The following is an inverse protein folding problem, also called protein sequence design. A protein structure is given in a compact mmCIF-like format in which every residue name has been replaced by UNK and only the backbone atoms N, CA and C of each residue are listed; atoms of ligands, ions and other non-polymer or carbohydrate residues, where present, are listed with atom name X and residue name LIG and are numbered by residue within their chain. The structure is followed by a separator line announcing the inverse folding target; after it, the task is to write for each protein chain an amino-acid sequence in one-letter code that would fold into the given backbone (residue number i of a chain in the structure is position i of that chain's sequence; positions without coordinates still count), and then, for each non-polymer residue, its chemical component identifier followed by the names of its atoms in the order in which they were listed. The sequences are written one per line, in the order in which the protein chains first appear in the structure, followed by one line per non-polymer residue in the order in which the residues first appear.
data_IF_267510419999
#
_entry.id   IF_267510419999
#
_cell.length_a   1.000
_cell.length_b   1.000
_cell.length_c   1.000
_cell.angle_alpha   90.00
_cell.angle_beta   90.00
_cell.angle_gamma   90.00
#
_symmetry.space_group_name_H-M   'P 1'
#
loop_
_entity.id
_entity.type
_entity.pdbx_description
1 polymer ?
#
# COMPACT_ATOMS: atom_id res chain seq x y z
N UNK A 1 -10.97 5.61 -10.59
CA UNK A 1 -10.18 7.21 -9.72
C UNK A 1 -9.55 6.36 -9.41
N UNK A 2 -8.09 6.77 -9.47
CA UNK A 2 -7.16 6.69 -9.09
C UNK A 2 -7.00 7.71 -7.87
N UNK A 3 -7.38 7.63 -6.18
CA UNK A 3 -6.76 8.45 -5.62
C UNK A 3 -5.16 9.16 -5.61
N UNK A 4 -5.33 10.50 -5.16
CA UNK A 4 -4.02 11.27 -5.26
C UNK A 4 -3.92 11.57 -4.19
N UNK A 5 -2.82 11.25 -3.22
CA UNK A 5 -2.58 11.72 -1.89
C UNK A 5 -1.51 12.88 -1.79
N UNK A 6 -1.45 13.47 -0.78
CA UNK A 6 -0.48 14.82 -1.12
C UNK A 6 0.52 14.19 0.18
N UNK A 7 0.00 13.21 0.47
CA UNK A 7 1.22 12.70 1.59
C UNK A 7 1.63 11.24 1.52
N UNK A 8 2.86 11.12 1.42
CA UNK A 8 3.23 9.51 1.49
C UNK A 8 2.60 8.66 2.73
N UNK A 9 2.62 8.76 3.64
CA UNK A 9 2.00 8.46 4.83
C UNK A 9 0.39 8.18 4.86
N UNK A 10 -0.55 8.97 4.49
CA UNK A 10 -1.88 9.52 3.82
C UNK A 10 -2.06 8.07 3.09
N UNK A 11 -1.25 8.14 1.96
CA UNK A 11 -1.26 6.81 0.73
C UNK A 11 -1.10 5.65 1.20
N UNK A 12 -0.32 5.39 2.23
CA UNK A 12 0.39 3.90 2.56
C UNK A 12 -0.58 3.46 3.92
N UNK A 13 -1.80 4.50 4.56
CA UNK A 13 -3.00 4.10 5.36
C UNK A 13 -3.51 3.75 4.38
N UNK A 14 -4.25 4.58 3.88
CA UNK A 14 -5.44 4.41 3.04
C UNK A 14 -5.30 3.35 1.86
N UNK A 15 -4.13 3.41 1.10
CA UNK A 15 -3.99 2.10 -0.18
C UNK A 15 -3.28 0.90 0.51
N UNK A 16 -3.05 0.83 1.36
CA UNK A 16 -1.91 -0.30 2.05
C UNK A 16 -2.24 -0.72 3.58
N UNK A 17 -2.60 -0.30 4.60
CA UNK A 17 -2.46 -0.46 5.66
C UNK A 17 -4.35 -0.77 5.61
N UNK A 18 -5.33 0.23 5.65
CA UNK A 18 -6.48 0.17 5.57
C UNK A 18 -7.42 -1.05 5.00
N UNK A 19 -6.84 -1.94 3.96
CA UNK A 19 -7.44 -2.93 3.04
C UNK A 19 -6.74 -4.42 3.49
N UNK A 20 -4.98 -4.24 4.39
CA UNK A 20 -4.78 -5.22 5.03
C UNK A 20 -5.35 -5.30 6.34
N UNK A 21 -5.49 -4.45 7.15
CA UNK A 21 -5.83 -4.66 8.38
C UNK A 21 -7.50 -4.84 7.99
N UNK A 22 -8.36 -4.52 7.29
CA UNK A 22 -9.78 -4.66 7.24
C UNK A 22 -10.08 -6.58 6.33
N UNK A 23 -8.99 -6.95 5.50
CA UNK A 23 -8.90 -8.24 5.91
C UNK A 23 -8.84 -9.04 6.49
N UNK A 24 -7.62 -10.20 7.08
CA UNK A 24 -7.49 -10.83 7.97
C UNK A 24 -6.57 -10.83 8.81
N UNK A 25 -5.84 -9.27 8.64
CA UNK A 25 -4.43 -8.98 9.73
C UNK A 25 -5.28 -8.29 10.22
N UNK A 26 -4.86 -8.21 11.88
CA UNK A 26 -4.95 -7.42 12.88
C UNK A 26 -3.72 -5.73 13.11
N UNK A 27 -2.51 -6.45 12.51
CA UNK A 27 -1.55 -5.12 12.51
C UNK A 27 -0.74 -5.44 11.46
N UNK A 28 -1.23 -4.76 10.47
CA UNK A 28 -0.37 -4.85 8.94
C UNK A 28 1.25 -4.58 9.02
N UNK A 29 1.64 -4.17 9.65
CA UNK A 29 3.13 -2.94 9.79
C UNK A 29 4.03 -4.55 11.00
N UNK A 30 3.13 -5.22 11.54
CA UNK A 30 3.76 -6.18 12.27
C UNK A 30 4.04 -7.73 12.03
N UNK A 31 3.53 -7.78 10.80
CA UNK A 31 3.06 -9.03 9.73
C UNK A 31 3.89 -8.81 8.46
N UNK A 32 3.51 -7.03 7.88
CA UNK A 32 4.35 -7.29 6.32
C UNK A 32 5.31 -6.11 6.42
N UNK A 33 6.12 -5.93 5.64
CA UNK A 33 6.95 -4.89 5.32
C UNK A 33 6.43 -3.86 4.76
N UNK A 34 5.84 -2.87 4.94
CA UNK A 34 4.67 -1.58 4.49
C UNK A 34 5.47 -0.99 3.73
N UNK A 35 6.93 -0.63 4.11
CA UNK A 35 7.83 0.44 3.46
C UNK A 35 8.14 -0.34 2.12
N UNK A 36 8.82 -1.47 2.45
CA UNK A 36 8.95 -2.06 1.18
C UNK A 36 7.70 -2.40 -0.17
N UNK A 37 6.40 -2.66 0.57
CA UNK A 37 5.25 -2.74 0.07
C UNK A 37 5.14 -1.67 -0.51
N UNK A 38 5.25 -0.12 0.07
CA UNK A 38 4.91 1.30 -0.35
C UNK A 38 5.75 1.57 -1.81
N UNK A 39 7.15 1.33 -1.60
CA UNK A 39 7.83 1.55 -2.61
C UNK A 39 7.50 0.75 -3.96
N UNK A 40 7.22 -0.42 -3.87
CA UNK A 40 6.36 -1.34 -5.01
C UNK A 40 5.19 -0.63 -5.75
N UNK A 41 3.71 -0.51 -4.46
CA UNK A 41 3.01 -0.29 -4.82
C UNK A 41 2.49 1.23 -5.62
N UNK A 42 2.80 2.43 -4.96
CA UNK A 42 2.95 3.69 -5.36
C UNK A 42 3.80 4.44 -5.98
N UNK A 43 3.20 4.72 -6.38
CA UNK A 43 3.85 5.65 -8.26
C UNK A 43 4.16 7.44 -7.16
N UNK A 44 5.05 7.92 -7.42
CA UNK A 44 5.33 9.49 -7.23
C UNK A 44 4.90 9.68 -8.49
N UNK A 45 3.91 10.48 -8.59
CA UNK A 45 3.46 11.30 -9.74
C UNK A 45 3.53 13.21 -9.13
N UNK A 46 3.86 13.77 -10.22
CA UNK A 46 4.36 15.64 -9.91
C UNK A 46 3.96 16.13 -9.18
N UNK A 47 2.08 15.62 -8.51
CA UNK A 47 1.23 16.34 -7.39
C UNK A 47 0.98 15.16 -6.58
N UNK A 48 1.46 14.28 -6.17
CA UNK A 48 1.43 13.17 -4.68
C UNK A 48 1.68 12.04 -5.34
N UNK A 49 1.16 11.33 -4.47
CA UNK A 49 1.08 9.71 -4.27
C UNK A 49 0.07 8.63 -5.05
N UNK A 50 0.12 7.98 -5.61
CA UNK A 50 -0.87 6.93 -6.20
C UNK A 50 -0.61 5.67 -6.06
N UNK A 51 -1.70 4.85 -6.08
CA UNK A 51 -1.75 3.45 -6.33
C UNK A 51 -1.37 3.08 -8.37
N UNK A 52 -0.28 2.47 -8.15
CA UNK A 52 -0.05 2.33 -9.55
C UNK A 52 0.08 0.72 -10.05
N UNK A 53 -0.15 0.01 -9.03
CA UNK A 53 -0.27 -1.23 -9.25
C UNK A 53 -1.84 -1.75 -9.28
N UNK A 54 -2.13 -2.83 -10.06
CA UNK A 54 -3.38 -3.21 -9.81
C UNK A 54 -4.00 -3.76 -8.44
N UNK A 55 -5.44 -3.94 -7.77
CA UNK A 55 -5.69 -4.88 -6.81
C UNK A 55 -5.29 -6.78 -6.88
N UNK A 56 -5.10 -6.78 -7.73
CA UNK A 56 -4.23 -8.33 -7.67
C UNK A 56 -2.44 -8.26 -7.68
N UNK A 57 -2.31 -7.42 -8.51
CA UNK A 57 -0.77 -6.78 -7.58
C UNK A 57 -0.71 -6.52 -6.65
N UNK A 58 -1.01 -5.66 -6.22
CA UNK A 58 -1.59 -5.43 -4.69
C UNK A 58 -1.12 -6.41 -3.97
N UNK A 59 -1.72 -7.31 -4.07
CA UNK A 59 -2.08 -8.08 -3.08
C UNK A 59 -0.82 -9.52 -3.16
N UNK A 60 -0.75 -9.62 -4.75
CA UNK A 60 1.07 -10.35 -4.86
C UNK A 60 2.01 -9.54 -3.92
N UNK A 61 1.88 -8.45 -4.29
CA UNK A 61 3.52 -7.72 -3.70
C UNK A 61 3.05 -7.91 -2.00
N UNK A 62 1.91 -7.59 -1.36
CA UNK A 62 1.85 -8.39 0.19
C UNK A 62 2.19 -9.32 0.50
N UNK A 63 1.85 -10.17 -0.24
CA UNK A 63 1.96 -11.77 0.17
C UNK A 63 3.90 -11.97 0.00
N UNK A 64 4.19 -11.41 -1.31
CA UNK A 64 5.61 -11.50 -1.04
C UNK A 64 6.81 -10.75 -0.41
N UNK A 65 6.02 -9.81 0.19
CA UNK A 65 6.44 -9.08 1.22
C UNK A 65 5.51 -9.42 3.13
N UNK A 66 5.68 -10.45 3.07
CA UNK A 66 5.12 -11.02 4.44
C UNK A 66 6.67 -11.09 4.91
N UNK A 67 6.70 -10.70 6.95
CA UNK A 67 7.54 -10.82 7.23
C UNK A 67 7.86 -12.45 7.72
#
# INVERSE_FOLDING_TARGET
MTRKYSRVDEAIFREIIEPIEHGDVEDARAEFDIDAIAEKVLGDVDEGFACKVTVDEFWKIVEENAR
#
